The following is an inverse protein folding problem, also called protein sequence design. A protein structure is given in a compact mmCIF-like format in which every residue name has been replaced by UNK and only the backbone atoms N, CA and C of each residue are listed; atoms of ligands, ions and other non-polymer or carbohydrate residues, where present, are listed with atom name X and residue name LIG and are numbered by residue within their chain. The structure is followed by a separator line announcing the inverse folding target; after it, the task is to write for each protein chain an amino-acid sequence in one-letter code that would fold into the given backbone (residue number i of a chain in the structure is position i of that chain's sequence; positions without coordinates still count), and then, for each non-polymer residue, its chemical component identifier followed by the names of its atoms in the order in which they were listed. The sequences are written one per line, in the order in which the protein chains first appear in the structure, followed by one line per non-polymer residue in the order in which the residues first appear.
data_IF_955974782154
#
_entry.id   IF_955974782154
#
_cell.length_a   1.000
_cell.length_b   1.000
_cell.length_c   1.000
_cell.angle_alpha   90.00
_cell.angle_beta   90.00
_cell.angle_gamma   90.00
#
_symmetry.space_group_name_H-M   'P 1'
#
loop_
_entity.id
_entity.type
_entity.pdbx_description
1 polymer ?
#
# COMPACT_ATOMS: atom_id res chain seq x y z
N UNK A 1 -45.97 25.90 33.56
CA UNK A 1 -46.74 25.97 32.44
C UNK A 1 -46.34 27.27 31.64
N UNK A 2 -45.82 27.46 30.67
CA UNK A 2 -45.96 28.64 28.94
C UNK A 2 -44.77 29.78 30.11
N UNK A 3 -43.74 30.47 29.18
CA UNK A 3 -43.72 31.05 27.86
C UNK A 3 -42.37 31.41 27.99
N UNK A 4 -41.66 30.64 26.96
CA UNK A 4 -40.69 31.17 25.49
C UNK A 4 -40.02 32.31 25.41
N UNK A 5 -38.86 31.98 25.02
CA UNK A 5 -38.26 32.68 24.08
C UNK A 5 -38.14 33.81 24.24
N UNK A 6 -36.49 34.36 24.41
CA UNK A 6 -35.91 35.13 23.21
C UNK A 6 -34.47 35.39 23.81
N UNK A 7 -33.69 35.53 22.17
CA UNK A 7 -32.10 35.59 22.36
C UNK A 7 -30.79 34.97 23.03
N UNK A 8 -30.46 33.81 22.72
CA UNK A 8 -29.08 34.48 21.97
C UNK A 8 -28.71 33.30 20.14
N UNK A 9 -29.29 33.54 19.26
CA UNK A 9 -28.26 32.98 18.04
C UNK A 9 -27.27 33.52 17.42
N UNK A 10 -26.48 32.23 18.22
CA UNK A 10 -24.59 32.57 17.77
C UNK A 10 -24.90 31.45 16.63
N UNK A 11 -25.04 31.78 15.81
CA UNK A 11 -24.38 31.24 14.34
C UNK A 11 -23.13 31.22 14.44
N UNK A 12 -22.67 29.63 14.72
CA UNK A 12 -21.13 29.31 14.33
C UNK A 12 -21.64 28.74 12.87
N UNK A 13 -22.30 28.89 11.80
CA UNK A 13 -21.35 28.10 10.53
C UNK A 13 -19.62 29.13 10.78
N UNK A 14 -19.13 27.81 11.17
CA UNK A 14 -17.40 28.43 10.22
C UNK A 14 -16.93 26.75 11.06
N UNK A 15 -16.84 25.70 10.68
CA UNK A 15 -15.58 25.47 9.74
C UNK A 15 -16.31 23.99 9.40
N UNK A 16 -17.08 23.95 8.03
CA UNK A 16 -16.83 23.17 7.02
C UNK A 16 -15.43 23.61 6.77
N UNK A 17 -14.33 22.52 7.19
CA UNK A 17 -13.45 22.09 5.75
C UNK A 17 -12.95 21.04 6.63
N UNK A 18 -13.61 19.72 6.29
CA UNK A 18 -12.67 18.11 6.62
C UNK A 18 -11.27 18.25 5.95
N UNK A 19 -10.69 18.41 6.96
CA UNK A 19 -9.14 17.95 6.70
C UNK A 19 -9.66 16.21 6.15
N UNK A 20 -9.94 15.86 5.25
CA UNK A 20 -9.92 15.10 4.35
C UNK A 20 -8.75 14.74 3.79
N UNK A 21 -7.51 14.53 4.72
CA UNK A 21 -6.18 14.25 3.71
C UNK A 21 -6.62 12.89 2.97
N UNK A 22 -6.60 13.38 1.76
CA UNK A 22 -7.18 12.45 0.94
C UNK A 22 -5.74 11.79 0.17
N UNK A 23 -5.61 10.72 1.13
CA UNK A 23 -4.19 10.10 1.04
C UNK A 23 -4.06 9.63 -0.34
N UNK A 24 -3.31 10.63 -0.89
CA UNK A 24 -3.22 10.11 -2.10
C UNK A 24 -2.84 8.44 -2.51
N UNK A 25 -3.49 8.42 -3.28
CA UNK A 25 -3.30 6.54 -3.86
C UNK A 25 -1.87 6.73 -4.46
N UNK A 26 -1.10 5.36 -3.66
CA UNK A 26 0.04 5.43 -4.28
C UNK A 26 0.52 5.41 -5.39
N UNK A 27 1.36 6.00 -6.06
CA UNK A 27 1.63 5.90 -7.22
C UNK A 27 1.57 4.44 -7.79
N UNK A 28 1.20 3.81 -9.02
CA UNK A 28 1.16 2.86 -9.46
C UNK A 28 2.48 1.89 -9.25
N UNK A 29 3.35 2.20 -9.53
CA UNK A 29 4.61 0.91 -9.22
C UNK A 29 4.96 1.49 -7.66
N UNK A 30 4.71 2.04 -6.72
CA UNK A 30 4.70 2.06 -5.32
C UNK A 30 3.51 1.40 -4.86
N UNK A 31 2.09 0.88 -5.37
CA UNK A 31 1.11 0.22 -5.45
C UNK A 31 1.79 -1.45 -5.77
N UNK A 32 2.77 -1.32 -6.76
CA UNK A 32 2.99 -2.63 -7.07
C UNK A 32 4.27 -3.40 -5.93
N UNK A 33 4.81 -2.29 -5.58
CA UNK A 33 5.79 -2.71 -4.72
C UNK A 33 5.11 -3.05 -3.41
N UNK A 34 3.70 -2.37 -3.06
CA UNK A 34 3.22 -3.06 -2.01
C UNK A 34 2.64 -4.46 -1.55
N UNK A 35 1.68 -4.58 -3.12
CA UNK A 35 1.47 -5.83 -3.23
C UNK A 35 2.18 -7.39 -3.15
N UNK A 36 3.36 -7.07 -4.30
CA UNK A 36 4.50 -8.23 -4.16
C UNK A 36 5.54 -8.01 -2.67
N UNK A 37 5.53 -7.00 -1.52
CA UNK A 37 5.71 -7.21 -0.76
C UNK A 37 5.12 -8.07 0.54
N UNK A 38 3.66 -7.77 0.16
CA UNK A 38 2.37 -8.18 1.47
C UNK A 38 2.46 -9.66 0.71
N UNK A 39 2.43 -10.07 -0.69
CA UNK A 39 2.15 -11.83 -1.31
C UNK A 39 3.63 -12.24 -0.44
N UNK A 40 4.75 -11.69 -0.35
CA UNK A 40 5.82 -12.65 0.29
C UNK A 40 6.28 -12.88 2.10
N UNK A 41 5.17 -11.32 2.17
CA UNK A 41 5.21 -11.37 3.89
C UNK A 41 4.07 -12.60 4.36
N UNK A 42 3.02 -12.32 3.93
CA UNK A 42 2.03 -13.32 4.16
C UNK A 42 2.52 -14.83 3.88
N UNK A 43 2.97 -15.30 2.39
CA UNK A 43 3.29 -16.79 2.17
C UNK A 43 4.29 -17.01 3.54
N UNK A 44 5.16 -16.19 4.25
CA UNK A 44 6.48 -16.33 5.19
C UNK A 44 5.64 -15.78 6.67
N UNK A 45 4.63 -15.79 6.84
CA UNK A 45 4.05 -15.53 8.41
C UNK A 45 4.27 -16.49 9.19
N UNK A 46 3.76 -18.15 9.18
CA UNK A 46 4.13 -19.32 9.33
C UNK A 46 5.75 -20.01 9.86
N UNK A 47 6.66 -19.08 9.16
CA UNK A 47 7.89 -19.73 8.90
C UNK A 47 8.61 -19.14 10.73
N UNK A 48 7.88 -18.91 11.47
CA UNK A 48 8.72 -18.50 12.95
C UNK A 48 9.93 -17.75 12.76
N UNK A 49 11.11 -18.12 14.09
CA UNK A 49 12.09 -17.52 13.48
C UNK A 49 12.87 -17.21 12.68
N UNK A 50 12.61 -17.59 11.46
CA UNK A 50 13.11 -16.93 9.77
C UNK A 50 12.75 -15.89 9.00
N UNK A 51 11.30 -15.48 10.43
CA UNK A 51 10.28 -14.57 9.37
C UNK A 51 11.37 -13.35 9.23
N UNK A 52 11.99 -12.83 10.48
CA UNK A 52 12.71 -11.49 9.98
C UNK A 52 13.27 -11.27 9.10
N UNK A 53 14.31 -12.24 8.71
CA UNK A 53 15.11 -12.56 7.19
C UNK A 53 14.51 -12.61 6.57
N UNK A 54 13.52 -13.52 5.80
CA UNK A 54 12.69 -13.52 4.48
C UNK A 54 11.98 -12.00 4.95
N UNK A 55 10.95 -11.72 5.93
CA UNK A 55 10.62 -10.35 5.76
C UNK A 55 11.96 -8.83 5.49
N UNK A 56 13.13 -9.18 5.71
CA UNK A 56 14.17 -8.46 4.84
C UNK A 56 14.03 -8.05 3.77
N UNK A 57 14.45 -9.49 2.89
CA UNK A 57 14.59 -9.91 1.70
C UNK A 57 13.53 -9.51 0.60
N UNK A 58 11.86 -9.87 1.26
CA UNK A 58 10.73 -9.37 1.01
C UNK A 58 11.10 -7.78 0.85
N UNK A 59 11.25 -7.00 1.69
CA UNK A 59 11.26 -6.04 1.27
C UNK A 59 12.69 -5.05 0.33
N UNK A 60 14.07 -6.05 0.00
CA UNK A 60 14.41 -5.83 -0.76
C UNK A 60 14.41 -6.25 -2.06
N UNK A 61 13.51 -7.76 -2.33
CA UNK A 61 13.05 -7.46 -3.31
C UNK A 61 11.31 -7.10 -4.25
N UNK A 62 11.38 -6.56 -3.39
CA UNK A 62 10.01 -5.40 -3.93
C UNK A 62 10.59 -4.19 -4.28
N UNK A 63 11.55 -3.50 -3.86
CA UNK A 63 11.79 -2.45 -4.24
C UNK A 63 12.44 -2.97 -5.00
N UNK A 64 13.32 -3.86 -5.40
CA UNK A 64 14.05 -3.60 -6.37
C UNK A 64 13.14 -4.19 -7.57
N UNK A 65 11.97 -4.90 -7.44
CA UNK A 65 11.22 -5.69 -8.82
C UNK A 65 10.22 -4.87 -9.09
N UNK A 66 10.09 -3.79 -8.55
CA UNK A 66 9.21 -2.48 -8.96
C UNK A 66 9.50 -1.54 -9.73
N UNK A 67 11.21 -1.33 -9.76
CA UNK A 67 12.08 -0.26 -10.19
C UNK A 67 12.42 -0.93 -11.53
N UNK A 68 12.62 -2.02 -11.95
CA UNK A 68 13.05 -2.73 -12.96
C UNK A 68 11.69 -3.44 -13.93
N UNK A 69 10.03 -3.54 -13.52
CA UNK A 69 9.36 -3.87 -14.31
C UNK A 69 9.04 -2.63 -15.20
N UNK A 70 8.71 -2.55 -16.33
CA UNK A 70 7.68 -1.86 -17.15
C UNK A 70 6.62 -1.16 -16.57
N UNK A 71 5.94 -0.11 -17.14
CA UNK A 71 5.05 0.36 -16.68
C UNK A 71 3.58 -0.29 -17.27
N UNK A 72 3.54 -1.42 -17.95
CA UNK A 72 2.59 -2.36 -18.34
C UNK A 72 2.55 -3.80 -17.42
N UNK A 73 3.76 -3.97 -17.24
CA UNK A 73 3.69 -5.19 -16.18
C UNK A 73 3.50 -4.83 -14.48
N UNK A 74 4.24 -3.21 -14.52
CA UNK A 74 3.08 -2.59 -13.36
C UNK A 74 1.63 -2.63 -13.51
N UNK A 75 1.31 -2.00 -14.12
CA UNK A 75 -0.24 -2.07 -14.70
C UNK A 75 -1.01 -3.91 -14.53
N UNK A 76 0.08 -4.57 -15.18
CA UNK A 76 -0.85 -6.16 -14.58
C UNK A 76 -0.80 -6.53 -13.30
N UNK A 77 0.34 -6.26 -12.72
CA UNK A 77 0.95 -6.83 -11.26
C UNK A 77 -0.87 -5.88 -10.23
N UNK A 78 -0.95 -4.41 -10.65
CA UNK A 78 -1.63 -3.46 -9.74
C UNK A 78 -3.24 -4.29 -10.25
N UNK A 79 -3.24 -4.56 -11.19
CA UNK A 79 -4.68 -5.03 -11.72
C UNK A 79 -5.10 -5.90 -11.56
N UNK A 80 -3.59 -7.15 -11.61
CA UNK A 80 -4.31 -8.55 -11.02
C UNK A 80 -4.09 -8.67 -9.40
N UNK A 81 -4.22 -7.42 -8.50
CA UNK A 81 -3.44 -7.84 -7.16
C UNK A 81 -2.46 -9.29 -6.59
N UNK A 82 -1.45 -9.23 -8.19
CA UNK A 82 -0.43 -10.25 -8.04
C UNK A 82 0.63 -10.16 -8.46
N UNK A 83 1.37 -10.85 -7.98
CA UNK A 83 2.39 -11.21 -9.01
C UNK A 83 2.39 -11.89 -10.56
N UNK A 84 2.52 -10.98 -11.20
CA UNK A 84 2.08 -11.72 -12.65
C UNK A 84 3.09 -12.83 -13.22
N UNK A 85 3.16 -13.81 -14.29
CA UNK A 85 3.89 -14.35 -14.69
C UNK A 85 5.44 -13.67 -15.39
N UNK A 86 5.35 -12.91 -15.85
CA UNK A 86 6.34 -11.79 -16.30
C UNK A 86 7.39 -11.01 -15.12
N UNK A 87 6.42 -10.52 -14.34
CA UNK A 87 6.90 -10.41 -12.93
C UNK A 87 7.61 -11.33 -12.15
N UNK A 88 6.88 -12.27 -12.25
CA UNK A 88 7.74 -13.68 -11.26
C UNK A 88 9.16 -13.53 -11.55
N UNK A 89 9.04 -13.29 -13.01
CA UNK A 89 10.72 -14.10 -13.33
C UNK A 89 11.85 -12.91 -12.82
N UNK A 90 11.20 -11.61 -13.31
CA UNK A 90 12.20 -10.08 -12.27
C UNK A 90 11.81 -10.67 -10.62
N UNK A 91 10.88 -10.70 -10.53
CA UNK A 91 10.88 -11.12 -8.47
C UNK A 91 12.04 -12.38 -8.03
N UNK A 92 11.98 -13.60 -8.75
CA UNK A 92 12.77 -13.96 -8.64
C UNK A 92 14.02 -13.97 -8.49
N UNK A 93 14.77 -13.48 -9.70
CA UNK A 93 16.22 -12.74 -9.91
C UNK A 93 16.72 -11.86 -8.73
N UNK A 94 15.66 -10.98 -8.46
CA UNK A 94 15.74 -9.67 -6.96
C UNK A 94 15.84 -10.33 -5.87
N UNK A 95 15.09 -11.95 -5.72
CA UNK A 95 14.81 -12.10 -4.26
C UNK A 95 16.49 -13.28 -4.28
N UNK A 96 16.81 -13.44 -5.27
CA UNK A 96 18.57 -14.30 -4.85
C UNK A 96 19.33 -13.33 -4.66
N UNK A 97 19.31 -11.97 -5.25
CA UNK A 97 20.53 -10.84 -4.95
C UNK A 97 19.57 -10.23 -3.63
N UNK A 98 19.06 -10.33 -3.21
CA UNK A 98 18.64 -9.94 -1.61
C UNK A 98 18.78 -10.42 -0.21
N UNK A 99 19.18 -11.81 -0.78
CA UNK A 99 19.61 -13.35 0.27
C UNK A 99 21.18 -13.16 0.50
#
# INVERSE_FOLDING_TARGET
MIIRRVVLAVAVMAFAFGSGASLAAPAPRERARLIMLDQCVESSSNRGNLFEEIAKNCRCASGRTAKKLSDDEVAAVVSADKLTGSATRVWNEQMKACK
#
